data_IF_609344249581
#
_entry.id   IF_609344249581
#
_cell.length_a   1.000
_cell.length_b   1.000
_cell.length_c   1.000
_cell.angle_alpha   90.00
_cell.angle_beta   90.00
_cell.angle_gamma   90.00
#
_symmetry.space_group_name_H-M   'P 1'
#
loop_
_entity.id
_entity.type
_entity.pdbx_description
1 polymer ?
#
# COMPACT_ATOMS: atom_id res chain seq x y z
N UNK A 1 1.32 -0.50 -5.71
CA UNK A 1 -0.33 -0.86 -5.49
C UNK A 1 -0.87 -0.92 -6.52
N UNK A 2 -2.18 -1.75 -6.79
CA UNK A 2 -2.92 -1.92 -8.05
C UNK A 2 -3.55 -0.94 -7.73
N UNK A 3 -3.76 0.16 -8.75
CA UNK A 3 -4.66 1.36 -8.59
C UNK A 3 -4.55 0.95 -10.65
N UNK A 4 -5.94 1.26 -10.68
CA UNK A 4 -6.16 1.48 -12.43
C UNK A 4 -6.85 2.98 -12.52
N UNK A 5 -6.97 3.84 -13.94
CA UNK A 5 -7.71 4.74 -14.15
C UNK A 5 -8.04 4.85 -15.35
N UNK A 6 -9.67 5.24 -15.30
CA UNK A 6 -9.76 5.30 -16.96
C UNK A 6 -10.63 6.74 -17.11
N UNK A 7 -10.45 7.35 -18.26
CA UNK A 7 -11.12 9.04 -18.99
C UNK A 7 -11.74 8.58 -20.28
N UNK A 8 -12.59 9.30 -20.29
CA UNK A 8 -13.36 9.82 -21.38
C UNK A 8 -13.04 11.26 -21.97
N UNK A 9 -11.66 11.77 -21.57
CA UNK A 9 -11.26 13.50 -22.08
C UNK A 9 -11.92 13.87 -20.81
N UNK A 10 -13.50 14.17 -20.62
CA UNK A 10 -13.78 14.98 -19.17
C UNK A 10 -13.32 14.42 -17.80
N UNK A 11 -14.02 13.14 -17.74
CA UNK A 11 -14.02 12.18 -16.56
C UNK A 11 -12.77 11.30 -16.49
N UNK A 12 -12.21 11.70 -15.04
CA UNK A 12 -11.42 10.79 -14.54
C UNK A 12 -11.62 10.16 -13.38
N UNK A 13 -12.31 8.16 -13.55
CA UNK A 13 -12.37 7.30 -12.61
C UNK A 13 -11.01 6.76 -12.33
N UNK A 14 -10.73 6.77 -10.89
CA UNK A 14 -9.54 5.66 -10.20
C UNK A 14 -10.29 4.59 -9.77
N UNK A 15 -9.64 3.81 -9.74
CA UNK A 15 -10.22 2.23 -8.65
C UNK A 15 -9.03 2.00 -8.20
N UNK A 16 -9.10 2.44 -6.32
CA UNK A 16 -7.74 1.72 -5.86
C UNK A 16 -8.19 0.08 -5.36
N UNK A 17 -7.57 -0.93 -5.31
CA UNK A 17 -8.27 -2.04 -5.00
C UNK A 17 -7.64 -2.15 -3.50
N UNK A 18 -6.53 -1.89 -2.91
CA UNK A 18 -6.14 -2.01 -1.55
C UNK A 18 -6.32 -0.35 -1.22
N UNK A 19 -7.69 0.38 -0.56
CA UNK A 19 -7.78 1.78 -0.40
C UNK A 19 -7.39 1.92 1.41
N UNK A 20 -7.18 0.99 2.11
CA UNK A 20 -6.02 1.34 3.22
C UNK A 20 -5.01 1.73 3.16
N UNK A 21 -4.49 1.35 2.34
CA UNK A 21 -2.80 1.86 1.84
C UNK A 21 -2.81 3.03 1.23
N UNK A 22 -1.74 4.06 1.75
CA UNK A 22 -1.33 5.58 1.52
C UNK A 22 -0.66 5.20 0.19
N UNK A 23 -0.58 6.64 -0.52
CA UNK A 23 -0.23 6.46 -2.03
C UNK A 23 1.19 6.86 -1.74
N UNK A 24 1.55 7.02 -0.77
CA UNK A 24 3.47 7.56 -0.13
C UNK A 24 3.71 6.26 0.82
N UNK A 25 3.64 5.13 0.14
CA UNK A 25 4.66 4.37 0.05
C UNK A 25 5.97 4.43 0.78
N UNK A 26 6.95 4.61 1.66
CA UNK A 26 8.30 4.91 1.40
C UNK A 26 9.37 4.10 0.95
N UNK A 27 9.92 4.31 -0.07
CA UNK A 27 11.16 3.42 -0.66
C UNK A 27 12.69 4.61 -0.81
N UNK A 28 13.38 4.15 -0.63
CA UNK A 28 14.49 4.96 -0.88
C UNK A 28 14.73 6.04 -1.81
N UNK A 29 14.49 4.98 -2.97
CA UNK A 29 14.60 5.64 -4.64
C UNK A 29 13.67 7.06 -4.73
N UNK A 30 12.72 7.16 -4.38
CA UNK A 30 11.98 8.10 -4.07
C UNK A 30 11.57 9.10 -3.16
N UNK A 31 11.75 8.49 -2.15
CA UNK A 31 12.33 9.48 -0.68
C UNK A 31 13.69 10.05 -0.60
N UNK A 32 14.55 9.75 -1.59
CA UNK A 32 15.83 9.93 -1.61
C UNK A 32 15.71 11.21 -2.33
N UNK A 33 14.35 11.96 -2.81
CA UNK A 33 14.59 13.18 -3.89
C UNK A 33 14.40 14.31 -2.78
N UNK A 34 15.17 15.30 -3.04
CA UNK A 34 14.69 16.68 -2.23
C UNK A 34 13.09 17.13 -1.88
N UNK A 35 12.64 17.22 -3.25
CA UNK A 35 10.83 17.55 -3.27
C UNK A 35 10.58 16.37 -1.96
N UNK A 36 10.04 15.07 -1.88
CA UNK A 36 9.31 14.08 -1.55
C UNK A 36 10.03 14.49 -0.04
N UNK A 37 11.21 15.08 0.23
CA UNK A 37 11.49 15.31 1.69
C UNK A 37 11.12 16.82 2.43
N UNK A 38 10.85 17.48 1.24
CA UNK A 38 10.33 18.80 2.16
C UNK A 38 9.21 18.13 1.88
N UNK A 39 8.20 17.61 1.21
CA UNK A 39 6.56 16.98 1.68
C UNK A 39 6.30 16.39 2.77
N UNK A 40 7.43 15.65 3.01
CA UNK A 40 7.25 14.74 4.21
C UNK A 40 7.35 15.66 6.08
N UNK A 41 8.41 16.62 5.67
CA UNK A 41 8.21 17.66 6.55
C UNK A 41 7.43 18.27 6.96
N UNK A 42 6.80 18.84 5.41
CA UNK A 42 5.67 20.11 5.16
C UNK A 42 4.73 19.44 5.93
N UNK A 43 4.06 18.30 5.56
CA UNK A 43 2.98 17.08 6.30
C UNK A 43 2.79 17.06 7.47
N UNK A 44 3.88 15.76 8.30
CA UNK A 44 4.26 15.46 9.19
C UNK A 44 4.53 16.29 10.46
N UNK A 45 5.74 17.27 9.73
CA UNK A 45 6.35 18.18 10.35
C UNK A 45 5.52 19.93 11.02
N UNK A 46 3.74 19.37 10.71
CA UNK A 46 2.57 19.83 10.98
C UNK A 46 2.70 21.48 10.53
N UNK A 47 3.55 21.23 9.77
CA UNK A 47 3.15 22.74 9.05
C UNK A 47 2.39 22.89 7.36
N UNK A 48 1.66 21.82 7.04
CA UNK A 48 0.62 21.94 6.39
C UNK A 48 -0.53 23.00 6.27
N UNK A 49 -0.32 23.29 5.57
CA UNK A 49 -1.52 24.68 5.76
C UNK A 49 -2.62 24.47 4.45
N UNK A 50 -2.39 23.54 3.47
CA UNK A 50 -3.18 22.79 2.56
C UNK A 50 -3.96 21.35 3.02
N UNK A 51 -5.01 21.30 3.31
CA UNK A 51 -5.23 19.58 3.90
C UNK A 51 -4.95 18.53 2.59
N UNK A 52 -4.98 19.18 1.25
CA UNK A 52 -5.22 18.83 -0.03
C UNK A 52 -3.43 18.10 0.05
N UNK A 53 -2.56 18.65 0.13
CA UNK A 53 -1.37 18.18 0.62
C UNK A 53 -0.72 17.02 1.16
N UNK A 54 -1.72 16.64 2.00
CA UNK A 54 -1.34 15.36 3.39
C UNK A 54 -2.21 14.00 2.63
N UNK A 55 -3.75 14.19 1.24
CA UNK A 55 -4.53 13.23 1.00
C UNK A 55 -3.31 11.72 0.48
N UNK A 56 -2.41 12.23 0.10
CA UNK A 56 -1.17 11.22 -0.46
C UNK A 56 -1.21 10.18 0.35
N UNK A 57 -0.54 10.76 2.26
CA UNK A 57 -0.29 10.50 2.71
C UNK A 57 -1.32 9.57 3.80
N UNK A 58 -2.50 9.51 3.43
CA UNK A 58 -3.56 9.04 4.00
C UNK A 58 -4.07 7.82 3.20
N UNK A 59 -4.61 7.05 4.06
CA UNK A 59 -5.88 6.28 3.35
C UNK A 59 -6.83 6.65 2.14
N UNK A 60 -7.14 6.09 1.37
CA UNK A 60 -7.95 7.02 0.20
C UNK A 60 -9.38 6.14 -0.08
N UNK A 61 -10.06 6.54 -0.60
CA UNK A 61 -11.43 5.93 -1.29
C UNK A 61 -10.90 5.07 -2.04
N UNK A 62 -11.59 3.85 -2.04
CA UNK A 62 -11.52 2.60 -3.24
C UNK A 62 -12.30 2.97 -4.83
N UNK A 63 -12.98 4.31 -4.49
CA UNK A 63 -13.22 4.80 -5.49
C UNK A 63 -13.12 6.55 -6.34
N UNK A 64 -12.75 7.15 -7.08
CA UNK A 64 -12.64 8.20 -7.08
C UNK A 64 -13.14 8.69 -8.56
N UNK A 65 -13.57 10.02 -8.76
CA UNK A 65 -14.11 10.79 -9.59
C UNK A 65 -13.84 12.08 -9.81
N UNK A 66 -13.48 12.47 -10.61
CA UNK A 66 -12.84 13.92 -10.81
C UNK A 66 -13.61 14.50 -12.38
N UNK A 67 -14.04 15.59 -12.04
CA UNK A 67 -14.63 16.23 -13.64
C UNK A 67 -13.49 17.25 -13.90
N UNK A 68 -12.52 16.72 -14.84
CA UNK A 68 -11.34 17.48 -15.27
C UNK A 68 -11.36 18.92 -15.70
N UNK A 69 -12.37 19.13 -16.12
CA UNK A 69 -12.60 20.94 -16.91
C UNK A 69 -12.90 21.49 -15.58
N UNK A 70 -14.00 21.01 -14.40
CA UNK A 70 -13.65 22.05 -13.67
C UNK A 70 -12.89 21.82 -12.47
N UNK A 71 -12.19 20.85 -12.28
CA UNK A 71 -11.16 20.16 -11.16
C UNK A 71 -9.59 19.27 -12.02
N UNK A 72 -8.91 20.73 -12.58
CA UNK A 72 -7.95 20.06 -13.35
C UNK A 72 -7.10 19.24 -12.34
N UNK A 73 -6.85 19.66 -11.00
CA UNK A 73 -6.37 19.29 -9.84
C UNK A 73 -6.41 18.01 -9.37
N UNK A 74 -7.26 17.58 -9.62
CA UNK A 74 -8.04 16.15 -8.90
C UNK A 74 -8.23 16.46 -7.46
N UNK A 75 -8.18 17.18 -6.84
CA UNK A 75 -8.86 17.92 -5.33
C UNK A 75 -10.29 17.16 -5.09
N UNK A 76 -11.20 17.38 -5.68
CA UNK A 76 -12.85 16.76 -5.01
C UNK A 76 -13.19 15.68 -5.92
N UNK A 77 -13.43 14.33 -5.19
CA UNK A 77 -13.37 13.47 -5.28
C UNK A 77 -15.49 13.52 -5.45
N UNK A 78 -16.06 13.15 -7.01
CA UNK A 78 -17.01 13.26 -7.01
C UNK A 78 -18.12 11.62 -7.02
N UNK A 79 -17.27 10.73 -6.20
CA UNK A 79 -17.70 8.95 -6.41
C UNK A 79 -18.62 8.93 -5.46
N UNK A 80 -18.89 10.27 -4.18
CA UNK A 80 -20.17 9.92 -3.96
C UNK A 80 -21.53 10.53 -4.12
N UNK A 81 -21.00 11.69 -4.86
CA UNK A 81 -22.00 12.17 -5.08
C UNK A 81 -23.16 11.66 -6.01
N UNK A 82 -24.38 12.22 -6.15
CA UNK A 82 -25.33 11.28 -6.57
C UNK A 82 -25.68 12.02 -7.75
N UNK A 83 -25.22 13.37 -8.16
CA UNK A 83 -25.51 13.95 -9.68
C UNK A 83 -24.36 13.37 -10.43
N UNK A 84 -23.08 12.67 -10.01
CA UNK A 84 -22.49 11.72 -10.79
C UNK A 84 -22.23 10.53 -11.05
N UNK A 85 -23.65 9.93 -10.43
CA UNK A 85 -23.77 8.22 -10.22
C UNK A 85 -23.72 7.40 -11.77
N UNK A 86 -24.42 8.04 -12.44
CA UNK A 86 -24.30 6.69 -14.05
C UNK A 86 -22.99 7.67 -14.55
N UNK A 87 -22.36 8.44 -14.08
CA UNK A 87 -20.77 8.70 -14.95
C UNK A 87 -19.89 7.85 -14.29
N UNK A 88 -20.02 7.53 -13.15
CA UNK A 88 -19.81 6.51 -12.01
C UNK A 88 -19.40 5.13 -12.65
N UNK A 89 -20.68 4.70 -13.01
CA UNK A 89 -21.27 3.22 -13.04
C UNK A 89 -20.94 3.02 -14.91
N UNK A 90 -21.12 4.07 -15.52
CA UNK A 90 -20.42 4.00 -16.76
C UNK A 90 -18.75 3.66 -16.78
N UNK A 91 -18.20 4.52 -16.00
CA UNK A 91 -16.56 4.26 -16.11
C UNK A 91 -16.10 3.59 -15.08
N UNK A 92 -16.48 2.78 -14.01
CA UNK A 92 -16.63 1.94 -13.40
C UNK A 92 -16.93 0.39 -14.62
N UNK A 93 -17.62 0.39 -15.38
CA UNK A 93 -17.80 -0.54 -16.27
C UNK A 93 -16.65 -0.55 -17.21
N UNK A 94 -16.70 0.41 -17.96
CA UNK A 94 -15.44 0.40 -18.80
C UNK A 94 -14.39 -0.18 -18.11
N UNK A 95 -13.87 0.25 -17.13
CA UNK A 95 -12.57 -0.05 -16.54
C UNK A 95 -12.53 -1.17 -16.34
N UNK A 96 -13.45 -2.18 -15.70
CA UNK A 96 -13.86 -3.86 -15.63
C UNK A 96 -13.80 -4.57 -16.75
N UNK A 97 -14.52 -3.82 -17.57
CA UNK A 97 -14.30 -4.63 -19.28
C UNK A 97 -13.16 -4.21 -19.58
N UNK A 98 -12.01 -3.38 -19.41
CA UNK A 98 -10.51 -2.84 -20.00
C UNK A 98 -9.92 -3.80 -19.26
N UNK A 99 -9.76 -3.77 -17.79
CA UNK A 99 -9.18 -5.28 -17.45
C UNK A 99 -9.15 -6.70 -17.74
N UNK A 100 -10.35 -7.16 -17.89
CA UNK A 100 -10.84 -8.60 -18.70
C UNK A 100 -10.26 -8.62 -19.74
N UNK A 101 -10.61 -7.96 -20.48
CA UNK A 101 -10.32 -7.80 -21.88
C UNK A 101 -8.84 -7.73 -22.27
N UNK A 102 -7.99 -7.22 -22.03
CA UNK A 102 -6.53 -6.98 -22.21
C UNK A 102 -5.41 -8.11 -21.09
N UNK A 103 -6.67 -9.09 -20.09
CA UNK A 103 -6.20 -9.77 -19.14
C UNK A 103 -4.87 -9.28 -18.31
N UNK A 104 -5.40 -8.06 -17.73
CA UNK A 104 -4.63 -7.51 -17.19
C UNK A 104 -3.79 -8.35 -15.83
N UNK A 105 -2.46 -8.62 -15.77
CA UNK A 105 -1.67 -9.38 -14.85
C UNK A 105 -0.83 -8.35 -13.85
N UNK A 106 -1.50 -7.25 -13.57
CA UNK A 106 -1.32 -6.32 -12.40
C UNK A 106 -1.77 -6.41 -11.34
N UNK A 107 -2.54 -7.49 -11.39
CA UNK A 107 -2.49 -8.21 -9.62
C UNK A 107 -2.34 -9.08 -9.07
N UNK A 108 -1.17 -9.54 -10.16
CA UNK A 108 -0.14 -10.75 -9.34
C UNK A 108 0.74 -9.82 -7.87
N UNK A 109 0.79 -11.03 -7.07
CA UNK A 109 1.99 -10.70 -5.84
C UNK A 109 3.24 -10.78 -6.94
N UNK A 110 4.16 -9.74 -6.58
CA UNK A 110 5.74 -9.55 -7.11
C UNK A 110 6.67 -10.67 -6.81
N UNK A 111 6.15 -12.04 -6.36
CA UNK A 111 7.01 -13.26 -6.21
C UNK A 111 6.79 -14.04 -7.02
N UNK A 112 5.40 -13.77 -8.06
CA UNK A 112 5.19 -14.30 -9.23
C UNK A 112 5.55 -14.50 -9.67
N UNK A 113 6.57 -13.47 -10.39
CA UNK A 113 7.24 -13.48 -11.54
C UNK A 113 8.96 -13.87 -11.32
N UNK A 114 8.72 -14.46 -10.52
CA UNK A 114 10.09 -15.67 -10.25
C UNK A 114 10.17 -16.59 -10.83
N UNK A 115 11.46 -16.69 -11.69
CA UNK A 115 11.36 -18.10 -12.49
C UNK A 115 10.55 -18.18 -14.08
N UNK A 116 9.23 -17.27 -14.05
CA UNK A 116 8.66 -17.02 -15.35
C UNK A 116 8.12 -15.65 -15.20
N UNK A 117 7.71 -15.69 -16.88
CA UNK A 117 6.56 -15.02 -17.36
C UNK A 117 5.38 -14.56 -16.06
N UNK A 118 4.55 -13.74 -16.45
CA UNK A 118 3.48 -14.27 -16.38
C UNK A 118 2.49 -14.54 -16.99
N UNK A 119 2.79 -14.07 -18.24
CA UNK A 119 2.05 -14.39 -19.56
C UNK A 119 1.79 -15.98 -19.54
N UNK A 120 3.27 -16.53 -19.43
CA UNK A 120 3.30 -18.01 -19.45
C UNK A 120 2.85 -18.94 -18.48
N UNK A 121 2.82 -18.42 -17.59
CA UNK A 121 2.20 -18.82 -16.02
C UNK A 121 0.76 -19.18 -16.01
N UNK A 122 0.32 -17.67 -16.67
CA UNK A 122 -1.29 -17.72 -17.14
C UNK A 122 -2.06 -18.52 -18.21
N UNK A 123 -0.90 -18.84 -19.24
CA UNK A 123 -1.24 -19.66 -19.84
C UNK A 123 -1.04 -21.11 -19.68
N UNK A 124 0.15 -21.07 -19.26
CA UNK A 124 0.43 -22.81 -18.88
C UNK A 124 -0.81 -23.59 -17.45
N UNK A 125 -0.84 -22.65 -16.80
CA UNK A 125 -1.70 -23.27 -15.76
C UNK A 125 -3.20 -23.37 -15.96
N UNK A 126 -3.40 -22.85 -17.08
CA UNK A 126 -5.08 -22.06 -17.60
C UNK A 126 -5.56 -21.29 -16.24
N UNK A 127 -4.53 -20.38 -15.44
CA UNK A 127 -5.47 -19.69 -14.20
C UNK A 127 -6.77 -18.75 -14.25
N UNK A 128 -7.33 -19.00 -13.62
CA UNK A 128 -9.02 -18.55 -13.21
C UNK A 128 -8.80 -17.12 -13.46
N UNK A 129 -8.22 -15.97 -14.09
CA UNK A 129 -8.65 -14.62 -14.32
C UNK A 129 -9.62 -14.07 -13.60
N UNK A 130 -10.88 -14.50 -14.76
CA UNK A 130 -12.07 -13.87 -14.09
C UNK A 130 -12.63 -14.08 -12.22
N UNK A 131 -12.17 -15.53 -11.98
CA UNK A 131 -11.95 -15.73 -10.33
C UNK A 131 -10.82 -14.46 -9.55
N UNK A 132 -10.14 -14.59 -10.51
CA UNK A 132 -9.23 -13.42 -9.60
C UNK A 132 -9.70 -12.03 -9.76
N UNK A 133 -10.41 -11.76 -10.92
CA UNK A 133 -10.88 -10.25 -11.34
C UNK A 133 -11.74 -10.13 -9.96
N UNK A 134 -12.74 -11.05 -10.20
CA UNK A 134 -13.62 -10.59 -9.05
C UNK A 134 -13.60 -10.96 -7.97
N UNK A 135 -12.95 -11.73 -7.01
CA UNK A 135 -11.81 -11.33 -5.84
C UNK A 135 -11.67 -9.82 -4.94
N UNK A 136 -11.31 -9.53 -6.62
CA UNK A 136 -10.08 -8.41 -6.64
C UNK A 136 -10.71 -7.05 -6.38
N UNK A 137 -12.04 -7.01 -7.30
CA UNK A 137 -13.38 -6.02 -6.84
C UNK A 137 -13.95 -6.05 -5.70
N UNK A 138 -14.08 -7.24 -5.47
CA UNK A 138 -14.55 -7.50 -3.96
C UNK A 138 -13.80 -6.95 -2.79
N UNK A 139 -12.41 -7.39 -2.80
CA UNK A 139 -11.63 -6.96 -1.82
C UNK A 139 -11.28 -6.01 -1.66
N UNK A 140 -11.57 -4.69 -2.67
CA UNK A 140 -11.52 -3.04 -2.68
C UNK A 140 -12.62 -2.72 -1.93
N UNK A 141 -13.70 -2.89 -2.24
CA UNK A 141 -14.86 -2.57 -1.40
C UNK A 141 -15.77 -3.69 -0.50
N UNK A 142 -14.70 -4.39 0.15
CA UNK A 142 -15.77 -5.51 0.62
C UNK A 142 -16.56 -4.96 1.81
N UNK A 143 -17.70 -5.74 2.04
CA UNK A 143 -19.02 -5.82 2.85
C UNK A 143 -19.07 -7.24 3.64
N UNK A 144 -19.40 -6.87 4.49
CA UNK A 144 -19.77 -8.00 5.65
C UNK A 144 -20.16 -9.47 5.05
N UNK A 145 -21.39 -9.01 4.53
CA UNK A 145 -21.50 -10.44 3.25
C UNK A 145 -20.74 -11.14 2.17
N UNK A 146 -19.88 -10.64 2.22
CA UNK A 146 -18.51 -11.03 1.59
C UNK A 146 -17.15 -11.66 2.22
N UNK A 147 -17.41 -11.75 3.37
CA UNK A 147 -16.72 -12.77 4.35
C UNK A 147 -16.15 -14.19 4.29
N UNK A 148 -18.01 -14.75 3.83
CA UNK A 148 -17.36 -16.01 3.23
C UNK A 148 -16.81 -16.30 1.74
N UNK A 149 -17.00 -15.55 1.49
CA UNK A 149 -16.24 -15.48 -0.46
C UNK A 149 -14.34 -15.31 0.27
N UNK A 150 -14.52 -14.27 1.03
CA UNK A 150 -13.14 -13.92 1.55
C UNK A 150 -12.21 -15.75 1.90
N UNK A 151 -12.94 -15.85 2.78
CA UNK A 151 -12.87 -17.04 4.17
C UNK A 151 -12.51 -18.21 3.00
N UNK A 152 -13.28 -18.93 2.13
CA UNK A 152 -12.86 -19.87 1.32
C UNK A 152 -12.21 -19.67 0.32
N UNK A 153 -11.46 -18.29 0.23
CA UNK A 153 -10.45 -18.15 -1.17
C UNK A 153 -9.42 -17.87 -0.40
N UNK A 154 -8.96 -18.11 1.44
CA UNK A 154 -7.88 -18.40 1.54
C UNK A 154 -7.03 -19.69 1.96
N UNK A 155 -8.11 -20.72 1.22
CA UNK A 155 -7.55 -22.29 0.89
C UNK A 155 -7.05 -22.57 -0.42
N UNK A 156 -7.06 -21.46 -1.11
CA UNK A 156 -7.26 -21.58 -2.32
C UNK A 156 -5.63 -22.16 -3.10
N UNK A 157 -5.25 -22.77 -4.26
CA UNK A 157 -4.09 -23.45 -4.37
C UNK A 157 -3.51 -22.52 -5.04
N UNK A 158 -4.23 -20.95 -5.41
CA UNK A 158 -3.51 -19.85 -6.21
C UNK A 158 -3.44 -18.84 -5.43
N UNK A 159 -1.89 -18.76 -5.07
CA UNK A 159 -1.27 -17.36 -3.84
C UNK A 159 -2.42 -16.25 -4.22
N UNK A 160 -2.37 -15.68 -5.62
CA UNK A 160 -2.85 -14.63 -5.59
C UNK A 160 -4.33 -14.48 -5.05
N UNK A 161 -5.16 -15.69 -5.09
CA UNK A 161 -6.58 -15.46 -4.33
C UNK A 161 -6.34 -15.27 -2.51
N UNK A 162 -5.30 -16.37 -2.19
CA UNK A 162 -5.05 -16.62 -0.63
C UNK A 162 -4.53 -14.52 -0.38
N UNK A 163 -3.79 -13.79 -1.36
CA UNK A 163 -3.48 -12.61 -0.75
C UNK A 163 -4.77 -11.63 -1.52
N UNK A 164 -5.44 -11.97 -2.21
CA UNK A 164 -6.94 -10.66 -2.40
C UNK A 164 -7.64 -11.56 -1.35
N UNK A 165 -7.77 -12.38 -0.63
CA UNK A 165 -8.68 -12.52 -0.02
C UNK A 165 -8.25 -12.06 1.40
N UNK A 166 -6.85 -12.30 2.30
CA UNK A 166 -6.28 -11.91 2.92
C UNK A 166 -6.56 -9.80 2.86
N UNK A 167 -6.47 -9.07 1.99
CA UNK A 167 -6.96 -8.09 1.78
C UNK A 167 -8.38 -7.39 2.00
N UNK A 168 -9.20 -8.67 1.43
CA UNK A 168 -10.64 -8.33 1.67
C UNK A 168 -11.05 -8.49 2.87
N UNK A 169 -10.35 -9.41 4.07
CA UNK A 169 -10.64 -9.80 5.18
C UNK A 169 -9.55 -8.15 5.98
N UNK A 170 -8.82 -7.79 5.79
CA UNK A 170 -8.47 -6.75 6.00
C UNK A 170 -8.97 -5.36 6.46
N UNK A 171 -9.74 -5.13 4.79
CA UNK A 171 -11.23 -4.28 4.67
C UNK A 171 -12.21 -4.60 5.75
N UNK A 172 -12.38 -5.59 5.77
CA UNK A 172 -13.48 -6.01 6.42
C UNK A 172 -13.19 -5.36 8.41
N UNK A 173 -12.07 -6.03 8.65
CA UNK A 173 -11.54 -5.50 10.10
C UNK A 173 -11.20 -4.28 10.23
N UNK A 174 -10.57 -3.32 9.36
CA UNK A 174 -11.26 -1.80 9.42
C UNK A 174 -11.90 -1.00 9.76
N UNK A 175 -12.94 -1.35 8.29
CA UNK A 175 -14.02 -1.24 8.56
C UNK A 175 -15.41 -1.16 9.99
N UNK A 176 -14.92 -2.31 11.02
CA UNK A 176 -15.12 -3.14 12.08
C UNK A 176 -16.56 -3.60 11.57
N UNK A 177 -16.26 -4.55 10.30
CA UNK A 177 -17.50 -5.44 9.98
C UNK A 177 -17.24 -6.76 9.78
N UNK A 178 -16.05 -7.06 10.28
CA UNK A 178 -15.63 -8.32 10.85
C UNK A 178 -14.18 -8.37 12.09
N UNK A 179 -15.08 -8.92 13.22
CA UNK A 179 -13.86 -8.58 14.63
C UNK A 179 -13.61 -10.14 14.97
N UNK A 180 -13.63 -11.22 14.21
CA UNK A 180 -13.14 -12.22 14.20
C UNK A 180 -12.07 -12.76 13.27
N UNK A 181 -10.97 -13.36 13.88
CA UNK A 181 -9.90 -13.67 12.66
C UNK A 181 -9.89 -15.17 12.50
N UNK A 182 -10.11 -15.36 11.58
CA UNK A 182 -10.49 -16.89 10.44
C UNK A 182 -9.19 -17.80 11.19
N UNK A 183 -9.58 -18.92 11.78
CA UNK A 183 -8.33 -19.72 11.60
C UNK A 183 -7.24 -20.11 10.63
N UNK A 184 -7.60 -20.28 9.45
CA UNK A 184 -7.05 -20.26 8.13
C UNK A 184 -6.10 -18.92 7.75
N UNK A 185 -6.89 -17.28 8.38
CA UNK A 185 -5.86 -16.37 8.18
C UNK A 185 -4.59 -16.39 8.79
N UNK A 186 -5.04 -17.41 10.35
CA UNK A 186 -3.86 -17.07 11.22
C UNK A 186 -2.78 -18.37 10.48
N UNK A 187 -3.02 -19.25 10.27
CA UNK A 187 -1.99 -20.18 9.36
C UNK A 187 -1.41 -19.53 8.31
N UNK A 188 -2.14 -18.69 7.58
CA UNK A 188 -1.60 -18.02 5.94
C UNK A 188 -0.02 -16.87 6.46
N UNK A 189 -0.34 -16.27 8.19
CA UNK A 189 0.73 -15.96 8.40
C UNK A 189 2.07 -16.55 8.31
N UNK A 190 1.99 -17.56 8.25
CA UNK A 190 3.30 -18.49 8.23
C UNK A 190 3.53 -19.04 6.39
N UNK A 191 2.57 -18.16 5.32
CA UNK A 191 2.98 -18.54 4.04
C UNK A 191 4.35 -18.41 3.61
N UNK A 192 4.67 -19.64 2.66
CA UNK A 192 6.26 -19.23 2.43
C UNK A 192 6.20 -18.09 1.41
N UNK A 193 5.18 -17.37 1.11
CA UNK A 193 5.63 -16.18 0.40
C UNK A 193 4.99 -14.84 1.64
N UNK A 194 6.28 -14.01 1.32
CA UNK A 194 6.13 -12.89 2.18
C UNK A 194 5.07 -11.59 2.05
N UNK A 195 4.35 -12.04 0.62
CA UNK A 195 3.22 -10.78 0.54
C UNK A 195 1.89 -11.59 1.32
N UNK A 196 1.85 -13.20 0.68
CA UNK A 196 0.48 -13.30 1.19
C UNK A 196 0.68 -13.55 3.47
N UNK A 197 2.00 -13.73 3.64
CA UNK A 197 1.94 -13.81 4.92
C UNK A 197 1.89 -12.49 5.55
N UNK A 198 2.66 -11.50 4.75
CA UNK A 198 2.19 -9.99 5.67
C UNK A 198 0.67 -9.30 5.59
N UNK A 199 0.46 -9.63 4.57
CA UNK A 199 -1.24 -9.35 4.44
C UNK A 199 -2.00 -10.10 5.29
N UNK A 200 -1.88 -11.13 5.83
CA UNK A 200 -2.80 -11.86 6.48
C UNK A 200 -2.51 -11.79 7.84
N UNK A 201 -1.10 -11.41 8.00
CA UNK A 201 -0.88 -10.72 9.61
C UNK A 201 -1.45 -9.44 9.70
N UNK A 202 -1.65 -8.11 8.86
CA UNK A 202 -1.95 -7.07 8.88
C UNK A 202 -3.36 -6.88 8.63
N UNK A 203 -4.32 -8.19 8.20
CA UNK A 203 -5.77 -8.25 8.53
C UNK A 203 -5.64 -9.08 10.09
N UNK A 204 -5.30 -9.87 10.17
CA UNK A 204 -5.17 -10.48 11.73
C UNK A 204 -5.21 -9.55 12.48
N UNK A 205 -4.56 -8.55 12.54
CA UNK A 205 -4.21 -7.43 13.53
C UNK A 205 -5.08 -6.86 13.89
N UNK A 206 -6.66 -6.03 13.01
CA UNK A 206 -8.13 -5.55 12.56
C UNK A 206 -8.21 -6.58 12.92
N UNK A 207 -8.41 -8.19 12.89
CA UNK A 207 -9.81 -8.97 12.72
C UNK A 207 -9.22 -9.93 14.55
N UNK A 208 -8.96 -8.91 15.81
CA UNK A 208 -8.41 -9.36 17.46
C UNK A 208 -7.57 -9.85 17.92
N UNK A 209 -6.45 -9.95 16.36
CA UNK A 209 -4.83 -11.04 17.24
C UNK A 209 -4.13 -9.95 16.49
N UNK A 210 -4.23 -8.53 17.04
CA UNK A 210 -3.32 -7.58 17.06
C UNK A 210 -1.81 -7.69 17.62
N UNK A 211 -1.51 -8.43 18.77
CA UNK A 211 -0.18 -9.04 19.22
C UNK A 211 0.46 -9.56 17.71
N UNK A 212 -0.40 -10.86 18.12
CA UNK A 212 -0.28 -11.63 16.52
C UNK A 212 0.23 -11.19 15.24
N UNK A 213 -0.33 -10.30 14.94
CA UNK A 213 -0.57 -9.82 13.68
C UNK A 213 0.94 -8.71 14.02
N UNK A 214 0.99 -7.87 14.46
CA UNK A 214 2.47 -6.81 14.30
C UNK A 214 3.58 -7.21 14.77
N UNK A 215 3.62 -8.32 15.63
CA UNK A 215 4.39 -9.66 15.78
C UNK A 215 5.26 -10.03 14.32
N UNK A 216 4.39 -10.72 13.48
CA UNK A 216 4.56 -11.32 12.12
C UNK A 216 5.33 -9.89 11.18
N UNK A 217 4.50 -8.95 11.48
CA UNK A 217 5.20 -7.72 10.28
C UNK A 217 6.49 -7.09 10.89
N UNK A 218 6.61 -7.24 12.52
CA UNK A 218 7.61 -7.11 12.80
C UNK A 218 9.05 -8.10 12.51
N UNK A 219 8.39 -9.15 12.65
CA UNK A 219 10.09 -10.51 12.12
C UNK A 219 9.57 -11.21 11.03
N UNK A 220 10.07 -10.87 9.96
CA UNK A 220 10.10 -11.51 8.90
C UNK A 220 10.60 -12.81 9.00
N UNK A 221 10.22 -13.84 8.17
CA UNK A 221 10.94 -15.34 8.03
C UNK A 221 12.16 -15.16 7.77
N UNK A 222 12.67 -14.38 6.73
CA UNK A 222 13.59 -14.31 6.29
C UNK A 222 14.23 -12.72 6.27
N UNK A 223 15.18 -11.99 6.85
CA UNK A 223 15.75 -10.49 7.15
C UNK A 223 15.24 -9.54 5.66
N UNK A 224 15.64 -10.29 4.55
CA UNK A 224 15.07 -9.89 3.03
C UNK A 224 13.87 -9.28 3.33
N UNK A 225 12.69 -9.91 3.43
CA UNK A 225 11.31 -10.14 3.42
C UNK A 225 11.18 -8.52 4.46
N UNK A 226 11.74 -8.18 5.13
CA UNK A 226 11.73 -6.73 6.05
C UNK A 226 10.81 -5.52 5.63
N UNK A 227 10.95 -5.21 4.85
CA UNK A 227 10.62 -4.21 3.69
C UNK A 227 8.97 -4.34 3.59
N UNK A 228 8.44 -5.71 3.19
CA UNK A 228 7.18 -6.17 2.95
C UNK A 228 6.21 -6.21 4.34
N UNK A 229 7.06 -6.20 5.53
CA UNK A 229 6.29 -6.55 6.72
C UNK A 229 6.27 -5.22 7.33
N UNK A 230 7.11 -4.19 6.83
CA UNK A 230 7.30 -2.80 7.53
C UNK A 230 6.23 -1.89 6.52
N UNK A 231 6.27 -2.08 5.46
CA UNK A 231 5.56 -1.21 4.65
C UNK A 231 4.18 -1.59 4.78
N UNK A 232 3.66 -2.42 5.36
CA UNK A 232 2.15 -2.94 6.30
C UNK A 232 2.30 -2.19 7.51
N UNK A 233 3.36 -2.35 8.15
CA UNK A 233 3.73 -1.92 10.07
C UNK A 233 3.54 -0.49 9.95
N UNK A 234 4.03 0.26 8.81
CA UNK A 234 3.92 1.73 8.37
C UNK A 234 2.64 2.16 8.76
N UNK A 235 1.79 1.69 7.49
CA UNK A 235 -0.14 1.64 7.39
C UNK A 235 -0.51 1.62 8.60
N UNK A 236 -0.35 0.88 9.90
CA UNK A 236 -1.00 0.64 10.78
C UNK A 236 -0.54 1.49 11.68
N UNK A 237 0.77 1.96 12.09
CA UNK A 237 1.32 3.10 12.90
C UNK A 237 0.68 4.22 12.65
N UNK A 238 -0.52 4.74 11.57
CA UNK A 238 -1.22 5.71 11.51
C UNK A 238 -2.31 4.96 12.32
N UNK A 239 -2.86 4.23 12.33
CA UNK A 239 -3.96 3.95 13.15
C UNK A 239 -3.43 4.68 14.57
N UNK A 240 -4.14 5.40 15.35
CA UNK A 240 -4.05 5.50 16.86
C UNK A 240 -4.12 4.18 18.21
N UNK A 241 -5.07 3.30 17.30
CA UNK A 241 -5.68 1.98 17.76
C UNK A 241 -3.98 1.36 17.91
N UNK A 242 -3.56 1.43 16.90
CA UNK A 242 -3.04 0.21 16.56
C UNK A 242 -0.97 -0.05 17.69
N UNK A 243 -1.39 2.06 17.54
CA UNK A 243 -0.25 2.11 18.17
C UNK A 243 0.83 1.41 19.61
N UNK A 244 -0.47 1.38 20.73
CA UNK A 244 0.35 0.82 21.97
C UNK A 244 1.07 -0.38 21.58
N UNK A 245 -0.24 -1.66 20.57
CA UNK A 245 0.80 -2.90 20.51
C UNK A 245 2.23 -2.36 19.66
N UNK A 246 2.15 -2.16 18.62
CA UNK A 246 3.58 -1.93 17.74
C UNK A 246 4.20 -0.98 18.74
N UNK A 247 3.86 -0.54 19.82
CA UNK A 247 5.04 0.60 20.92
C UNK A 247 6.13 -0.53 21.35
N UNK A 248 5.41 -1.87 22.11
CA UNK A 248 6.00 -3.15 22.25
C UNK A 248 7.04 -3.49 21.22
N UNK A 249 7.27 -2.93 20.66
CA UNK A 249 8.58 -3.46 19.61
C UNK A 249 9.56 -1.85 18.86
N UNK A 250 9.51 -1.08 20.31
CA UNK A 250 10.29 0.02 19.76
C UNK A 250 11.75 -0.04 19.74
N UNK A 251 12.05 -1.00 20.37
CA UNK A 251 13.66 -1.53 20.60
C UNK A 251 14.12 -2.03 19.33
N UNK A 252 13.54 -3.04 18.66
CA UNK A 252 14.06 -3.40 17.26
C UNK A 252 13.81 -2.26 16.11
N UNK A 253 12.58 -1.70 16.36
CA UNK A 253 12.07 -0.38 15.12
C UNK A 253 13.29 0.13 15.53
N UNK A 254 13.94 0.54 16.37
CA UNK A 254 14.81 1.81 16.68
C UNK A 254 16.38 1.61 16.60
N UNK A 255 16.70 -0.25 16.32
CA UNK A 255 17.57 -0.60 15.68
C UNK A 255 17.72 -0.94 14.09
N UNK A 256 16.94 -0.98 13.54
CA UNK A 256 16.54 -0.92 12.31
C UNK A 256 16.39 0.15 11.23
N UNK A 257 16.20 1.02 12.52
CA UNK A 257 16.07 3.15 12.24
C UNK A 257 17.88 3.20 11.90
N UNK A 258 18.42 2.48 12.60
CA UNK A 258 20.17 2.28 12.00
C UNK A 258 20.58 1.95 9.98
N UNK A 259 19.82 1.48 9.91
CA UNK A 259 19.83 1.09 8.29
C UNK A 259 20.02 1.96 7.59
N UNK A 260 21.27 2.39 6.95
CA UNK A 260 21.63 3.36 6.11
C UNK A 260 21.60 3.27 4.78
N UNK A 261 21.35 4.17 3.68
CA UNK A 261 21.05 4.06 2.51
C UNK A 261 22.34 2.85 1.99
N UNK A 262 22.36 2.56 1.05
CA UNK A 262 23.10 1.83 -0.08
C UNK A 262 23.50 0.54 1.16
N UNK A 263 22.80 0.28 1.89
CA UNK A 263 23.10 -0.86 2.49
C UNK A 263 21.58 -1.99 2.26
N UNK A 264 22.23 -3.05 2.59
CA UNK A 264 20.73 -4.56 2.49
C UNK A 264 19.72 -4.04 3.61
N UNK A 265 18.39 -3.97 3.15
CA UNK A 265 17.56 -3.40 3.47
C UNK A 265 17.34 -1.83 3.83
N UNK A 266 17.44 -0.74 3.08
CA UNK A 266 17.48 0.45 3.36
C UNK A 266 16.39 1.05 3.11
N UNK A 267 15.61 0.27 2.74
CA UNK A 267 13.90 0.75 2.50
C UNK A 267 13.54 0.36 4.06
N UNK A 268 13.73 -0.90 4.47
CA UNK A 268 13.37 -1.20 5.80
C UNK A 268 13.57 -0.09 6.81
N UNK A 269 15.02 0.21 6.79
CA UNK A 269 15.19 1.61 7.66
C UNK A 269 14.87 2.63 7.51
N UNK A 270 14.45 3.15 6.12
CA UNK A 270 13.73 4.30 5.78
C UNK A 270 12.06 4.03 6.93
N UNK A 271 11.35 2.94 6.53
CA UNK A 271 10.16 2.58 7.13
C UNK A 271 10.21 2.89 8.30
N UNK A 272 11.03 1.72 8.96
CA UNK A 272 11.00 1.75 10.55
C UNK A 272 11.50 3.30 11.37
N UNK A 273 11.77 4.58 10.44
CA UNK A 273 11.98 5.82 10.78
C UNK A 273 10.76 6.74 10.73
N UNK A 274 10.04 6.19 9.70
CA UNK A 274 8.60 6.59 9.26
C UNK A 274 7.80 6.02 10.40
N UNK A 275 7.82 4.99 10.57
CA UNK A 275 6.74 4.36 11.88
C UNK A 275 7.22 5.33 13.06
N UNK A 276 8.68 5.14 13.27
CA UNK A 276 8.61 5.72 15.14
C UNK A 276 8.62 7.88 14.39
N UNK A 277 8.26 8.29 13.52
CA UNK A 277 8.15 9.31 13.36
C UNK A 277 5.94 9.74 13.67
N UNK A 278 5.57 8.04 12.82
CA UNK A 278 4.47 7.97 13.14
C UNK A 278 3.91 8.05 14.33
N UNK A 279 5.01 7.58 15.71
CA UNK A 279 4.43 6.87 17.08
C UNK A 279 5.23 7.95 17.84
N UNK A 280 5.70 9.66 17.43
CA UNK A 280 6.38 10.40 18.05
C UNK A 280 7.32 10.05 18.80
N UNK A 281 8.08 9.16 18.56
CA UNK A 281 9.51 8.40 19.10
C UNK A 281 10.55 9.02 18.16
N UNK A 282 10.24 9.68 17.51
CA UNK A 282 11.70 10.46 16.29
C UNK A 282 11.08 11.60 15.78
N UNK A 283 11.77 12.47 15.90
CA UNK A 283 11.43 13.84 15.09
C UNK A 283 11.30 13.69 13.92
N UNK A 284 10.92 14.23 12.65
CA UNK A 284 10.81 14.60 11.13
C UNK A 284 11.64 14.76 10.66
N UNK A 285 12.85 15.34 11.44
CA UNK A 285 14.16 16.03 10.82
C UNK A 285 15.25 14.56 10.43
N UNK A 286 14.83 13.62 11.38
CA UNK A 286 15.51 12.49 11.88
C UNK A 286 14.93 11.31 10.65
N UNK A 287 13.88 11.80 10.02
CA UNK A 287 13.48 10.69 9.29
C UNK A 287 14.34 10.21 7.99
N UNK A 288 15.08 11.19 7.34
CA UNK A 288 15.46 10.86 6.11
C UNK A 288 16.88 9.96 6.40
N UNK A 289 17.60 10.16 7.88
CA UNK A 289 18.80 10.16 8.06
C UNK A 289 20.03 11.40 8.43
N UNK A 290 21.16 11.04 8.56
CA UNK A 290 21.94 12.46 8.92
C UNK A 290 22.40 13.23 7.49
N UNK A 291 22.62 14.48 7.55
CA UNK A 291 22.60 14.98 6.35
C UNK A 291 23.80 14.93 5.21
N UNK A 292 24.80 13.99 6.16
CA UNK A 292 25.84 13.67 5.22
C UNK A 292 25.93 13.30 3.90
N UNK A 293 24.05 12.39 4.11
CA UNK A 293 23.24 11.76 2.92
C UNK A 293 23.13 12.97 1.45
N UNK A 294 23.35 14.10 2.08
CA UNK A 294 23.07 14.97 1.20
C UNK A 294 24.59 15.09 0.15
N UNK A 295 25.06 15.09 0.66
CA UNK A 295 26.59 14.59 -0.66
C UNK A 295 26.43 13.22 -1.16
N UNK A 296 26.04 11.91 -1.19
CA UNK A 296 26.13 11.02 -2.03
C UNK A 296 25.81 11.37 -3.21
N UNK A 297 24.55 12.31 -3.58
CA UNK A 297 23.94 12.88 -4.91
C UNK A 297 25.15 14.39 -5.54
N UNK A 298 26.05 14.96 -4.36
CA UNK A 298 27.05 15.76 -5.23
C UNK A 298 28.17 14.79 -5.88
N UNK A 299 28.17 13.52 -5.41
CA UNK A 299 29.68 13.05 -5.67
C UNK A 299 29.53 12.15 -7.57
N UNK A 300 28.09 12.11 -7.73
CA UNK A 300 27.59 10.98 -9.01
C UNK A 300 26.78 12.02 -9.75
N UNK A 301 27.02 13.86 -9.51
CA UNK A 301 27.21 14.58 -10.91
C UNK A 301 28.10 14.97 -11.39
N UNK A 302 29.51 14.77 -11.13
CA UNK A 302 30.61 15.48 -12.31
C UNK A 302 30.23 15.26 -13.97
N UNK A 303 28.27 15.56 -14.20
CA UNK A 303 28.33 15.83 -15.36
C UNK A 303 27.36 17.08 -15.94
N UNK A 304 28.30 18.12 -16.07
CA UNK A 304 27.80 19.28 -15.99
C UNK A 304 26.41 20.53 -15.19
N UNK A 305 27.23 21.60 -15.86
CA UNK A 305 26.33 22.46 -14.87
C UNK A 305 25.15 22.81 -15.04
N UNK A 306 23.98 22.52 -14.46
CA UNK A 306 23.15 22.92 -14.97
C UNK A 306 22.29 24.24 -15.28
N UNK A 307 22.33 24.66 -16.51
CA UNK A 307 22.08 25.52 -16.69
C UNK A 307 20.68 26.28 -16.28
N UNK A 308 20.77 27.47 -15.61
CA UNK A 308 19.65 28.56 -14.97
C UNK A 308 18.84 28.55 -15.46
N UNK A 309 17.11 28.42 -15.27
CA UNK A 309 16.30 28.29 -16.06
C UNK A 309 16.26 30.07 -16.28
N UNK A 310 16.09 30.76 -17.01
CA UNK A 310 15.43 32.11 -17.46
C UNK A 310 14.80 32.36 -16.45
N UNK A 311 14.83 34.08 -16.20
CA UNK A 311 14.20 34.60 -15.00
C UNK A 311 12.49 35.02 -15.82
#
# INVERSE_FOLDING_TARGET
MPVRAATDGRFKYIRSYIPYRQFALRNYYQWGMPSNKAWDKLVLGGHNTNPDWAQTFNAHPAEMLFDLEKDPGELHNLSDSPEYAEVLAKMRKALSEHIRSTKDLGFFIPTSRVNTTLYDKVRKEKYPLNELYNLVELAGTAKASDASVFEKALSSQYPEMRYWASVGLAQLGIKGELQVCPPTLLTLMNDADPYIACEAAYAAAYLGETSKGIERLNHPAKEADRKVGYSLLECLSLDKTMQPAIRTHLADLKEKAEILPRKANEDAGLMARGILVNLGEMDIKDLHGPESYKLGLKLNHGRRPMVPLPN
#
